data_IF_395701725945
#
_entry.id   IF_395701725945
#
_cell.length_a   1.000
_cell.length_b   1.000
_cell.length_c   1.000
_cell.angle_alpha   90.00
_cell.angle_beta   90.00
_cell.angle_gamma   90.00
#
_symmetry.space_group_name_H-M   'P 1'
#
loop_
_entity.id
_entity.type
_entity.pdbx_description
1 polymer ?
#
# COMPACT_ATOMS: atom_id res chain seq x y z
N UNK A 1 7.20 26.48 17.35
CA UNK A 1 8.51 26.55 15.87
C UNK A 1 8.02 25.09 14.82
N UNK A 2 7.36 26.22 13.56
CA UNK A 2 6.52 24.95 12.56
C UNK A 2 7.77 24.57 11.43
N UNK A 3 7.80 23.07 11.96
CA UNK A 3 9.19 22.42 10.97
C UNK A 3 8.31 22.34 9.66
N UNK A 4 8.79 23.09 8.69
CA UNK A 4 8.76 22.81 7.24
C UNK A 4 8.65 21.45 6.75
N UNK A 5 8.46 20.59 6.31
CA UNK A 5 9.03 19.31 5.70
C UNK A 5 9.49 19.66 4.67
N UNK A 6 10.84 18.87 4.27
CA UNK A 6 11.17 18.98 2.71
C UNK A 6 10.11 19.06 2.02
N UNK A 7 10.23 20.18 0.97
CA UNK A 7 9.43 19.55 -0.53
C UNK A 7 10.42 18.71 -1.33
N UNK A 8 9.79 17.34 -1.89
CA UNK A 8 10.68 16.33 -2.55
C UNK A 8 11.00 15.54 -1.58
N UNK A 9 10.53 13.84 -1.75
CA UNK A 9 11.75 12.49 -1.56
C UNK A 9 12.39 12.61 -3.05
N UNK A 10 12.26 13.61 -4.37
CA UNK A 10 12.45 13.16 -5.34
C UNK A 10 13.82 13.24 -5.90
N UNK A 11 14.63 13.49 -4.78
CA UNK A 11 16.29 13.66 -5.20
C UNK A 11 17.18 13.84 -4.07
N UNK A 12 16.91 12.35 -3.71
CA UNK A 12 17.62 11.96 -2.40
C UNK A 12 18.98 10.74 -2.95
N UNK A 13 19.15 10.84 -4.34
CA UNK A 13 20.13 9.81 -4.83
C UNK A 13 21.21 10.56 -5.96
N UNK A 14 21.31 12.08 -5.47
CA UNK A 14 22.28 12.10 -6.60
C UNK A 14 23.82 11.96 -6.87
N UNK A 15 24.48 11.27 -5.63
CA UNK A 15 26.03 10.86 -5.45
C UNK A 15 25.99 9.30 -5.42
N UNK A 16 25.03 8.25 -6.01
CA UNK A 16 24.87 6.91 -5.46
C UNK A 16 23.65 6.53 -6.34
N UNK A 17 24.70 5.42 -7.78
CA UNK A 17 23.78 4.39 -7.80
C UNK A 17 23.40 3.10 -6.99
N UNK A 18 22.16 2.96 -6.44
CA UNK A 18 21.59 2.18 -5.98
C UNK A 18 20.83 1.24 -5.96
N UNK A 19 20.85 0.14 -6.32
CA UNK A 19 19.89 -0.99 -6.97
C UNK A 19 19.66 -2.29 -5.61
N UNK A 20 18.66 -2.70 -5.49
CA UNK A 20 18.35 -3.98 -4.06
C UNK A 20 17.67 -5.14 -4.60
N UNK A 21 18.10 -5.96 -5.49
CA UNK A 21 16.75 -7.10 -5.32
C UNK A 21 16.87 -8.47 -4.69
N UNK A 22 15.88 -8.90 -4.34
CA UNK A 22 15.44 -10.29 -4.15
C UNK A 22 15.35 -11.55 -4.65
N UNK A 23 15.99 -12.93 -4.81
CA UNK A 23 15.57 -13.55 -5.21
C UNK A 23 15.58 -14.79 -4.68
N UNK A 24 14.67 -15.51 -5.22
CA UNK A 24 14.54 -17.08 -4.12
C UNK A 24 15.65 -17.70 -4.55
N UNK A 25 16.44 -18.27 -3.36
CA UNK A 25 17.47 -19.38 -3.70
C UNK A 25 16.83 -20.73 -4.58
N UNK A 26 17.70 -21.22 -5.14
CA UNK A 26 16.91 -22.76 -6.21
C UNK A 26 17.48 -23.94 -5.29
N UNK A 27 18.46 -23.59 -4.62
CA UNK A 27 19.10 -24.73 -4.08
C UNK A 27 19.55 -24.73 -2.12
N UNK A 28 18.14 -25.07 -1.42
CA UNK A 28 18.85 -25.35 -0.09
C UNK A 28 17.83 -25.93 0.40
N UNK A 29 17.16 -27.41 -0.17
CA UNK A 29 15.75 -28.68 0.12
C UNK A 29 16.13 -28.96 1.79
N UNK A 30 17.75 -28.41 2.53
CA UNK A 30 17.89 -29.37 3.18
C UNK A 30 17.44 -28.39 4.76
N UNK A 31 17.13 -27.74 4.91
CA UNK A 31 16.30 -26.82 6.19
C UNK A 31 14.75 -26.72 6.42
N UNK A 32 14.14 -27.22 5.20
CA UNK A 32 12.76 -26.79 5.48
C UNK A 32 12.46 -25.32 5.87
N UNK A 33 13.53 -24.40 5.81
CA UNK A 33 13.29 -23.13 5.34
C UNK A 33 13.44 -22.27 4.40
N UNK A 34 12.48 -21.50 3.83
CA UNK A 34 12.65 -20.39 2.64
C UNK A 34 14.06 -19.68 2.78
N UNK A 35 15.11 -19.64 1.75
CA UNK A 35 15.93 -19.09 1.55
C UNK A 35 16.04 -18.57 0.39
N UNK A 36 16.38 -16.84 0.27
CA UNK A 36 16.51 -15.97 -0.68
C UNK A 36 17.66 -15.64 -0.72
N UNK A 37 18.25 -14.94 -2.06
CA UNK A 37 19.28 -14.19 -2.13
C UNK A 37 19.26 -13.08 -2.33
N UNK A 38 19.92 -11.83 -1.78
CA UNK A 38 20.19 -10.26 -1.41
C UNK A 38 20.81 -10.06 -2.57
N UNK A 39 20.26 -9.12 -3.41
CA UNK A 39 21.72 -8.83 -4.05
C UNK A 39 21.56 -7.07 -4.03
N UNK A 40 22.39 -6.53 -3.89
CA UNK A 40 22.44 -5.47 -3.85
C UNK A 40 23.40 -4.66 -5.18
N UNK A 41 23.54 -3.57 -5.78
CA UNK A 41 24.40 -3.02 -6.65
C UNK A 41 24.14 -1.73 -6.70
N UNK A 42 25.29 -1.03 -6.32
CA UNK A 42 25.76 0.33 -5.73
C UNK A 42 27.37 0.82 -6.82
N UNK A 43 27.16 1.95 -7.45
CA UNK A 43 28.45 3.10 -7.74
C UNK A 43 28.36 4.39 -7.18
N UNK A 44 29.73 5.14 -7.13
CA UNK A 44 29.51 6.19 -6.48
C UNK A 44 29.25 7.36 -8.06
N UNK A 45 28.83 8.45 -8.17
CA UNK A 45 28.36 9.29 -9.11
C UNK A 45 29.22 10.40 -9.23
N UNK A 46 30.10 10.36 -8.13
CA UNK A 46 31.37 11.79 -8.17
C UNK A 46 32.63 11.69 -8.79
N UNK A 47 33.21 12.60 -8.89
CA UNK A 47 34.36 12.00 -10.06
C UNK A 47 35.71 11.23 -9.65
N UNK A 48 35.43 11.11 -7.99
CA UNK A 48 36.77 9.85 -7.56
C UNK A 48 35.95 8.91 -6.85
N UNK A 49 36.62 7.91 -7.03
CA UNK A 49 36.28 6.56 -5.35
C UNK A 49 35.69 7.70 -4.05
N UNK A 50 34.59 6.96 -3.71
CA UNK A 50 34.54 7.54 -2.70
C UNK A 50 34.86 6.51 -1.17
N UNK A 51 35.54 7.09 -0.34
CA UNK A 51 36.20 6.00 0.73
C UNK A 51 35.50 6.21 1.43
N UNK A 52 35.55 4.60 2.73
CA UNK A 52 34.90 4.72 3.81
C UNK A 52 33.44 4.94 3.62
N UNK A 53 32.88 4.19 3.14
CA UNK A 53 31.52 4.00 2.21
C UNK A 53 30.77 3.24 3.26
N UNK A 54 29.35 3.33 3.94
CA UNK A 54 28.37 2.63 5.02
C UNK A 54 27.51 1.94 4.21
N UNK A 55 27.15 0.53 3.94
CA UNK A 55 25.78 0.58 3.68
C UNK A 55 25.46 -0.02 4.84
N UNK A 56 23.90 0.09 4.97
CA UNK A 56 23.10 -0.03 6.32
C UNK A 56 21.75 -0.89 5.14
N UNK A 57 21.98 -2.49 5.57
CA UNK A 57 20.53 -3.16 5.26
C UNK A 57 20.24 -3.43 6.34
N UNK A 58 18.56 -2.89 6.32
CA UNK A 58 17.31 -3.59 7.08
C UNK A 58 16.78 -4.69 6.54
N UNK A 59 16.89 -5.69 6.81
CA UNK A 59 15.82 -7.31 6.74
C UNK A 59 14.59 -7.03 6.69
N UNK A 60 13.64 -7.81 6.06
CA UNK A 60 12.56 -8.08 5.87
C UNK A 60 12.11 -8.29 7.52
N UNK A 61 10.79 -8.19 8.08
CA UNK A 61 10.69 -8.58 9.74
C UNK A 61 10.31 -9.82 8.67
N UNK A 62 11.16 -10.52 10.42
CA UNK A 62 11.03 -12.30 10.70
C UNK A 62 12.31 -12.91 9.55
N UNK A 63 12.73 -12.20 9.05
CA UNK A 63 13.87 -12.56 8.33
C UNK A 63 15.36 -12.63 9.05
N UNK A 64 16.58 -13.19 8.82
CA UNK A 64 17.89 -13.20 9.38
C UNK A 64 18.87 -13.53 8.16
N UNK A 65 20.26 -12.70 8.35
CA UNK A 65 21.49 -13.06 7.60
C UNK A 65 21.72 -14.65 7.82
N UNK A 66 21.76 -15.06 6.32
CA UNK A 66 23.19 -15.90 6.32
C UNK A 66 24.58 -15.44 6.72
N UNK A 67 25.34 -16.02 8.02
CA UNK A 67 26.31 -15.68 8.57
C UNK A 67 27.57 -15.93 8.16
N UNK A 68 27.60 -17.03 7.04
CA UNK A 68 28.75 -17.80 6.54
C UNK A 68 28.77 -16.69 5.40
N UNK A 69 28.19 -16.19 4.75
CA UNK A 69 27.94 -15.78 3.59
C UNK A 69 28.68 -13.95 4.00
N UNK A 70 27.87 -13.45 5.02
CA UNK A 70 28.51 -12.42 5.60
C UNK A 70 29.96 -12.57 6.37
N UNK A 71 30.52 -13.55 6.49
CA UNK A 71 32.01 -12.98 6.53
C UNK A 71 32.41 -13.77 5.40
N UNK A 72 32.42 -14.17 4.49
CA UNK A 72 32.66 -14.38 2.77
C UNK A 72 32.72 -13.25 2.16
N UNK A 73 32.16 -12.17 2.20
CA UNK A 73 32.01 -10.51 2.17
C UNK A 73 33.27 -9.88 3.05
N UNK A 74 33.28 -10.09 3.63
CA UNK A 74 34.72 -9.83 4.87
C UNK A 74 35.74 -10.39 4.56
N UNK A 75 35.82 -11.51 3.59
CA UNK A 75 37.69 -12.31 3.67
C UNK A 75 38.08 -11.48 3.15
N UNK A 76 39.54 -11.51 3.19
CA UNK A 76 40.55 -11.47 2.35
C UNK A 76 40.69 -11.83 0.93
N UNK A 77 40.00 -12.86 0.48
CA UNK A 77 39.33 -12.72 -0.82
C UNK A 77 38.86 -11.96 -2.43
N UNK A 78 37.55 -11.63 -1.04
CA UNK A 78 36.54 -10.66 -1.52
C UNK A 78 36.73 -9.48 -1.51
N UNK A 79 36.90 -9.43 -0.45
CA UNK A 79 37.37 -7.67 0.07
C UNK A 79 36.39 -6.54 -0.20
N UNK A 80 35.29 -7.04 -0.11
CA UNK A 80 33.89 -6.05 -0.79
C UNK A 80 33.77 -5.26 0.40
N UNK A 81 33.82 -5.75 1.50
CA UNK A 81 33.25 -4.88 2.72
C UNK A 81 35.03 -5.56 4.24
N UNK A 82 35.32 -4.37 4.91
CA UNK A 82 36.32 -5.09 5.77
C UNK A 82 35.82 -5.32 7.42
N UNK A 83 34.76 -4.70 7.15
CA UNK A 83 33.63 -5.15 8.66
C UNK A 83 32.32 -5.31 8.45
N UNK A 84 31.83 -6.19 8.94
CA UNK A 84 30.16 -6.19 8.92
C UNK A 84 29.86 -6.42 10.12
N UNK A 85 28.68 -5.79 10.72
CA UNK A 85 28.07 -5.83 11.99
C UNK A 85 26.25 -6.26 11.94
N UNK A 86 26.09 -6.86 12.24
CA UNK A 86 24.64 -7.36 12.80
C UNK A 86 23.59 -7.11 14.02
N UNK A 87 22.56 -6.39 13.73
CA UNK A 87 21.91 -5.57 14.87
C UNK A 87 20.24 -6.51 14.94
N UNK A 88 19.90 -6.79 16.10
CA UNK A 88 18.81 -7.52 15.90
C UNK A 88 18.08 -7.07 16.72
N UNK A 89 17.28 -6.39 16.88
CA UNK A 89 15.62 -5.60 17.86
C UNK A 89 14.64 -6.40 17.18
N UNK A 90 14.33 -7.09 18.42
CA UNK A 90 12.86 -7.75 18.76
C UNK A 90 12.76 -8.83 17.26
N UNK A 91 12.01 -8.52 15.99
CA UNK A 91 12.02 -8.85 14.94
C UNK A 91 12.77 -8.52 13.99
N UNK A 92 13.47 -7.14 14.05
CA UNK A 92 13.79 -6.67 12.97
C UNK A 92 15.61 -6.92 13.38
N UNK A 93 16.27 -7.28 12.24
CA UNK A 93 17.46 -7.70 11.59
C UNK A 93 18.30 -6.52 10.58
N UNK A 94 19.17 -5.59 10.96
CA UNK A 94 19.73 -5.10 10.19
C UNK A 94 21.32 -5.02 10.36
N UNK A 95 21.95 -5.75 8.94
CA UNK A 95 23.10 -5.67 8.46
C UNK A 95 23.83 -4.16 8.23
N UNK A 96 24.94 -4.16 8.59
CA UNK A 96 25.80 -3.08 8.52
C UNK A 96 27.11 -3.48 7.58
N UNK A 97 27.20 -2.97 6.46
CA UNK A 97 28.68 -2.98 5.95
C UNK A 97 29.29 -2.20 5.81
N UNK A 98 30.83 -1.90 5.85
CA UNK A 98 31.36 -1.11 6.08
C UNK A 98 32.66 -1.45 4.70
N UNK A 99 32.77 -0.42 3.90
CA UNK A 99 32.97 -0.33 2.73
C UNK A 99 34.60 0.28 2.45
N UNK A 100 35.63 -0.31 2.35
CA UNK A 100 37.07 0.06 2.38
C UNK A 100 36.70 1.60 1.27
N UNK A 101 36.04 1.36 0.05
CA UNK A 101 36.12 2.08 -1.07
C UNK A 101 35.02 1.70 -2.11
N UNK A 102 34.25 2.74 -2.55
CA UNK A 102 33.27 2.57 -3.23
C UNK A 102 33.72 3.01 -4.83
N UNK A 103 33.51 2.03 -5.90
CA UNK A 103 34.15 3.02 -6.91
C UNK A 103 33.04 3.83 -8.12
N UNK A 104 33.41 4.64 -8.74
CA UNK A 104 33.15 5.61 -9.41
C UNK A 104 32.52 5.42 -11.34
N UNK A 105 33.62 4.15 -11.44
CA UNK A 105 33.61 4.07 -12.89
C UNK A 105 32.74 2.07 -13.38
N UNK A 106 32.75 1.56 -12.42
CA UNK A 106 32.00 -0.11 -12.20
C UNK A 106 31.18 -0.49 -11.33
N UNK A 107 29.81 -0.71 -11.20
CA UNK A 107 29.31 -1.09 -10.27
C UNK A 107 29.50 -2.01 -8.99
N UNK A 108 29.40 -2.05 -8.20
CA UNK A 108 30.00 -2.89 -6.82
C UNK A 108 28.97 -3.31 -6.70
N UNK A 109 28.65 -5.26 -6.84
CA UNK A 109 27.78 -5.79 -6.97
C UNK A 109 28.31 -6.97 -5.82
N UNK A 110 27.21 -6.57 -4.64
CA UNK A 110 27.29 -7.37 -3.15
C UNK A 110 25.95 -8.51 -3.13
N UNK A 111 26.12 -9.23 -2.36
CA UNK A 111 24.84 -10.33 -1.85
C UNK A 111 25.29 -11.14 -1.21
N UNK A 112 24.26 -11.47 0.18
CA UNK A 112 24.22 -13.06 0.85
C UNK A 112 22.75 -13.24 1.02
N UNK A 113 22.90 -14.57 1.22
CA UNK A 113 21.79 -15.32 1.26
C UNK A 113 21.21 -14.49 2.50
N UNK A 114 19.37 -14.99 2.66
CA UNK A 114 18.70 -14.68 4.13
C UNK A 114 17.70 -15.64 4.26
N UNK A 115 17.41 -15.76 5.52
CA UNK A 115 16.33 -17.05 5.73
C UNK A 115 15.42 -16.39 6.23
N UNK A 116 14.23 -17.00 5.72
CA UNK A 116 12.52 -17.05 6.39
C UNK A 116 12.29 -17.66 7.81
N UNK A 117 12.13 -17.26 8.85
CA UNK A 117 11.78 -17.11 9.81
C UNK A 117 10.40 -17.60 9.94
N UNK A 118 9.61 -16.84 9.91
CA UNK A 118 8.48 -17.75 10.04
C UNK A 118 7.17 -16.56 8.71
N UNK A 119 6.65 -17.23 8.12
CA UNK A 119 5.91 -16.74 7.37
C UNK A 119 4.66 -15.76 7.83
N UNK A 120 4.87 -14.49 7.53
CA UNK A 120 4.17 -13.46 8.03
C UNK A 120 3.49 -12.75 6.85
N UNK A 121 1.69 -12.77 6.90
CA UNK A 121 0.95 -12.30 5.82
C UNK A 121 1.13 -10.68 5.29
N UNK A 122 1.25 -9.72 5.88
CA UNK A 122 2.12 -8.72 5.28
C UNK A 122 3.27 -8.16 6.06
N UNK A 123 4.72 -8.44 4.70
CA UNK A 123 5.72 -8.00 4.91
C UNK A 123 5.90 -6.45 4.46
N UNK A 124 6.14 -5.63 5.09
CA UNK A 124 7.27 -4.29 4.63
C UNK A 124 7.91 -4.18 4.03
N UNK A 125 8.26 -3.35 2.69
CA UNK A 125 9.32 -3.39 1.68
C UNK A 125 10.43 -3.33 2.96
N UNK A 126 11.42 -3.27 2.82
CA UNK A 126 12.88 -3.30 3.72
C UNK A 126 14.09 -2.70 2.56
N UNK A 127 14.57 -1.61 3.88
CA UNK A 127 15.37 -0.62 3.29
C UNK A 127 16.73 -0.81 3.11
N UNK A 128 17.39 -0.56 2.12
CA UNK A 128 19.26 -0.42 2.17
C UNK A 128 19.79 0.84 1.75
N UNK A 129 20.58 1.55 2.73
CA UNK A 129 20.66 2.80 2.83
C UNK A 129 22.29 2.67 2.20
N UNK A 130 22.58 3.39 1.66
CA UNK A 130 24.38 3.65 1.19
C UNK A 130 24.62 5.41 1.43
N UNK A 131 25.73 5.31 1.81
CA UNK A 131 25.85 6.87 2.34
C UNK A 131 27.64 7.55 2.95
N UNK A 132 28.28 7.85 2.96
CA UNK A 132 29.51 8.73 3.56
C UNK A 132 29.68 8.71 4.71
N UNK A 133 30.85 8.14 5.07
CA UNK A 133 31.26 7.66 7.03
C UNK A 133 31.28 9.37 7.29
N UNK A 134 31.81 10.35 6.69
CA UNK A 134 31.89 11.86 7.07
C UNK A 134 30.87 12.97 6.72
N UNK A 135 30.21 12.79 5.81
CA UNK A 135 28.77 13.72 5.10
C UNK A 135 27.57 11.83 5.18
N UNK A 136 26.81 11.49 6.59
CA UNK A 136 26.01 10.77 6.12
C UNK A 136 24.67 11.56 5.77
N UNK A 137 24.99 12.92 5.92
CA UNK A 137 23.50 13.59 5.38
C UNK A 137 23.39 13.18 3.50
N UNK A 138 24.55 12.64 3.06
CA UNK A 138 24.40 12.39 1.63
C UNK A 138 24.63 10.88 1.44
N UNK A 139 23.25 10.54 1.87
CA UNK A 139 22.85 9.51 1.89
C UNK A 139 21.66 9.14 0.52
N UNK A 140 21.29 7.59 -0.20
CA UNK A 140 20.70 7.22 -0.70
C UNK A 140 20.29 5.88 -0.11
N UNK A 141 18.62 5.97 -0.81
CA UNK A 141 18.30 4.44 -0.07
C UNK A 141 17.35 3.95 -1.47
N UNK A 142 17.27 2.74 -1.30
CA UNK A 142 16.78 1.73 -2.02
C UNK A 142 15.71 1.25 -1.12
N UNK A 143 14.64 0.53 -1.60
CA UNK A 143 13.72 -0.35 -1.12
C UNK A 143 13.69 -1.94 -2.06
N UNK A 144 13.73 -2.81 -1.21
CA UNK A 144 13.12 -4.36 -2.00
C UNK A 144 12.40 -4.88 -1.10
N UNK A 145 12.02 -5.58 -1.90
CA UNK A 145 10.71 -6.85 -1.22
C UNK A 145 10.80 -8.27 -1.74
N UNK A 146 9.91 -9.22 -1.06
CA UNK A 146 10.05 -10.51 -1.84
C UNK A 146 9.75 -10.42 -3.39
N UNK A 147 10.10 -11.37 -4.30
CA UNK A 147 9.93 -10.80 -5.93
C UNK A 147 8.68 -11.16 -5.85
N UNK A 148 7.50 -11.62 -5.62
CA UNK A 148 6.03 -11.59 -5.53
C UNK A 148 5.37 -9.95 -5.36
N UNK A 149 6.24 -9.66 -4.74
CA UNK A 149 5.94 -8.27 -4.32
C UNK A 149 6.51 -6.77 -4.98
N UNK A 150 5.31 -5.88 -4.66
CA UNK A 150 6.26 -4.56 -4.94
C UNK A 150 7.21 -3.65 -3.96
N UNK A 151 7.97 -3.46 -3.85
CA UNK A 151 8.93 -2.22 -2.86
C UNK A 151 8.47 -1.05 -3.08
N UNK A 152 7.41 -0.47 -3.56
CA UNK A 152 6.73 0.71 -3.27
C UNK A 152 5.65 0.42 -2.46
N UNK A 153 5.29 1.61 -1.63
CA UNK A 153 4.08 1.17 -0.54
C UNK A 153 3.01 1.65 -1.65
N UNK A 154 1.85 1.06 -1.63
CA UNK A 154 0.49 1.25 -2.74
C UNK A 154 0.00 3.06 -1.69
N UNK A 155 0.34 3.72 -2.41
CA UNK A 155 -0.31 5.38 -2.64
C UNK A 155 -1.65 5.70 -3.41
N UNK A 156 -2.32 6.29 -3.18
CA UNK A 156 -3.83 7.17 -4.04
C UNK A 156 -2.71 8.89 -3.83
N UNK A 157 -2.66 9.21 -4.77
CA UNK A 157 -2.21 10.32 -5.01
C UNK A 157 -3.19 10.86 -5.67
N UNK A 158 -3.24 12.21 -4.97
CA UNK A 158 -4.31 13.62 -5.82
C UNK A 158 -3.67 14.71 -6.06
N UNK A 159 -2.66 15.24 -7.55
CA UNK A 159 -1.90 16.02 -7.32
C UNK A 159 -0.77 15.58 -6.52
N UNK A 160 -0.62 16.81 -5.49
CA UNK A 160 0.61 17.07 -4.67
C UNK A 160 0.70 15.79 -3.02
N UNK A 161 -0.80 15.23 -2.95
CA UNK A 161 -1.37 15.47 -1.73
C UNK A 161 -1.53 13.67 -1.68
N UNK A 162 -0.62 12.68 -1.16
CA UNK A 162 -1.20 11.46 -1.24
C UNK A 162 -1.63 10.74 0.07
N UNK A 163 -1.77 9.36 0.10
CA UNK A 163 -2.41 8.43 1.07
C UNK A 163 -2.02 8.09 1.09
N UNK A 164 -1.44 6.64 2.00
CA UNK A 164 -1.42 5.39 1.90
C UNK A 164 -2.39 4.16 1.57
N UNK A 165 -2.46 3.53 1.02
CA UNK A 165 -3.34 2.52 0.32
C UNK A 165 -2.48 0.88 0.57
N UNK A 166 -2.07 0.71 1.55
CA UNK A 166 -1.66 -0.50 2.29
C UNK A 166 -1.98 -1.77 3.05
N UNK A 167 -3.89 -0.71 3.37
CA UNK A 167 -5.13 -1.60 3.60
C UNK A 167 -5.48 -2.77 2.89
N UNK A 168 -6.09 -3.50 3.32
CA UNK A 168 -6.39 -4.35 2.52
C UNK A 168 -7.70 -3.82 1.45
N UNK A 169 -7.92 -4.13 0.23
CA UNK A 169 -9.21 -3.72 -0.47
C UNK A 169 -10.60 -4.21 0.19
N UNK A 170 -11.14 -2.87 -0.16
CA UNK A 170 -13.07 -3.44 -0.03
C UNK A 170 -13.27 -4.61 0.03
N UNK A 171 -14.24 -5.03 0.07
CA UNK A 171 -14.82 -6.63 -0.22
C UNK A 171 -15.87 -6.55 -0.42
N UNK A 172 -16.73 -6.73 -1.27
CA UNK A 172 -18.35 -6.60 -1.36
C UNK A 172 -18.73 -7.63 -1.33
N UNK A 173 -19.64 -7.33 0.00
CA UNK A 173 -20.53 -8.38 0.31
C UNK A 173 -21.06 -9.15 -0.35
N UNK A 174 -20.84 -10.16 -1.02
CA UNK A 174 -22.14 -11.26 -1.41
C UNK A 174 -22.84 -11.75 -0.35
N UNK A 175 -24.01 -11.89 -1.37
CA UNK A 175 -25.72 -12.59 -0.84
C UNK A 175 -25.85 -13.44 -0.15
N UNK A 176 -25.05 -13.97 0.66
CA UNK A 176 -24.44 -15.26 1.25
C UNK A 176 -24.96 -15.16 3.33
N UNK A 177 -25.05 -13.66 3.74
CA UNK A 177 -25.47 -13.98 4.99
C UNK A 177 -26.37 -12.62 4.86
N UNK A 178 -27.96 -13.09 5.34
CA UNK A 178 -29.17 -11.99 5.13
C UNK A 178 -28.88 -10.80 6.69
N UNK A 179 -28.21 -9.69 5.57
CA UNK A 179 -28.09 -8.68 6.67
C UNK A 179 -29.43 -7.99 6.84
N UNK A 180 -29.74 -8.20 8.04
CA UNK A 180 -31.29 -7.72 8.48
C UNK A 180 -31.45 -6.44 8.02
N UNK A 181 -32.43 -5.91 7.96
CA UNK A 181 -32.76 -4.06 7.75
C UNK A 181 -32.20 -3.41 9.50
N UNK A 182 -32.11 -3.99 10.65
CA UNK A 182 -31.43 -3.45 11.93
C UNK A 182 -29.90 -3.84 11.46
N UNK A 183 -29.38 -4.96 10.78
CA UNK A 183 -27.81 -4.59 10.76
C UNK A 183 -27.35 -3.29 9.87
N UNK A 184 -28.29 -3.10 8.88
CA UNK A 184 -27.74 -2.10 8.07
C UNK A 184 -28.44 -0.73 8.91
N UNK A 185 -28.93 -0.58 9.19
CA UNK A 185 -29.21 0.83 10.21
C UNK A 185 -28.04 0.68 11.57
N UNK A 186 -27.59 -0.27 12.26
CA UNK A 186 -26.43 -0.42 12.64
C UNK A 186 -25.30 -0.16 12.40
N UNK A 187 -25.08 -0.31 11.38
CA UNK A 187 -23.64 -0.30 10.33
C UNK A 187 -24.15 1.63 9.92
N UNK A 188 -24.65 1.69 9.27
CA UNK A 188 -25.00 3.13 8.54
C UNK A 188 -24.73 4.19 9.84
N UNK A 189 -25.07 3.29 11.02
CA UNK A 189 -25.30 4.73 12.28
C UNK A 189 -23.77 4.75 13.65
N UNK A 190 -23.02 3.80 12.88
CA UNK A 190 -21.70 3.61 13.52
C UNK A 190 -21.18 4.62 13.50
N UNK A 191 -20.33 4.94 14.62
CA UNK A 191 -19.71 5.94 14.83
C UNK A 191 -18.17 6.46 13.98
N UNK A 192 -18.17 7.71 12.99
CA UNK A 192 -17.25 7.47 12.19
C UNK A 192 -17.56 7.35 10.75
N UNK A 193 -18.87 6.99 10.77
CA UNK A 193 -19.53 6.37 9.03
C UNK A 193 -19.75 7.98 8.67
N UNK A 194 -20.14 8.42 7.80
CA UNK A 194 -20.11 10.03 7.30
C UNK A 194 -21.21 9.67 6.64
N UNK A 195 -21.41 8.90 5.46
CA UNK A 195 -22.49 9.02 3.67
C UNK A 195 -22.90 7.65 3.73
N UNK A 196 -24.08 7.42 3.29
CA UNK A 196 -24.93 5.98 2.76
C UNK A 196 -25.37 6.67 1.48
N UNK A 197 -24.84 5.92 0.67
CA UNK A 197 -25.82 6.43 -0.92
C UNK A 197 -26.04 5.24 -1.21
N UNK A 198 -26.70 5.40 -2.23
CA UNK A 198 -27.62 4.34 -3.43
C UNK A 198 -27.06 5.03 -4.93
N UNK A 199 -26.33 4.20 -5.01
CA UNK A 199 -24.89 4.88 -6.40
C UNK A 199 -25.01 4.08 -7.35
N UNK A 200 -24.91 4.81 -8.64
CA UNK A 200 -25.07 3.67 -9.96
C UNK A 200 -23.73 3.48 -10.74
N UNK A 201 -22.94 2.38 -11.21
CA UNK A 201 -21.93 2.76 -11.94
C UNK A 201 -22.02 2.70 -13.69
N UNK A 202 -22.02 4.33 -13.35
CA UNK A 202 -22.05 4.73 -14.93
C UNK A 202 -20.72 4.26 -16.05
N UNK A 203 -19.40 4.41 -15.32
CA UNK A 203 -18.32 3.84 -16.17
C UNK A 203 -17.15 3.97 -15.48
N UNK A 204 -16.43 3.05 -15.45
CA UNK A 204 -14.83 2.58 -14.68
C UNK A 204 -13.75 3.50 -15.72
N UNK A 205 -12.33 4.39 -15.14
CA UNK A 205 -11.56 4.72 -15.76
C UNK A 205 -10.97 4.18 -15.14
N UNK A 206 -9.77 3.04 -16.24
CA UNK A 206 -8.91 2.32 -15.55
C UNK A 206 -7.90 2.79 -16.59
N UNK A 207 -6.35 2.71 -16.42
CA UNK A 207 -5.78 2.97 -17.31
C UNK A 207 -4.22 2.50 -17.12
N UNK A 208 -3.42 1.75 -17.76
CA UNK A 208 -2.31 0.60 -17.76
C UNK A 208 -1.01 1.85 -17.04
N UNK A 209 -1.33 2.93 -17.28
CA UNK A 209 -0.39 4.16 -16.52
C UNK A 209 -1.00 5.14 -15.62
N UNK A 210 -1.81 4.23 -14.88
CA UNK A 210 -2.21 5.03 -13.77
C UNK A 210 -2.32 3.79 -12.33
N UNK A 211 -1.69 4.07 -11.42
CA UNK A 211 -2.03 3.34 -10.59
C UNK A 211 -3.22 3.03 -9.48
N UNK A 212 -4.46 4.03 -10.20
CA UNK A 212 -5.69 4.38 -9.92
C UNK A 212 -6.56 3.91 -10.91
N UNK A 213 -8.12 3.60 -10.32
CA UNK A 213 -8.98 2.97 -10.97
C UNK A 213 -10.17 3.87 -10.09
N UNK A 214 -10.72 4.58 -11.36
CA UNK A 214 -11.78 5.67 -11.33
C UNK A 214 -13.16 5.14 -11.05
N UNK A 215 -14.19 4.76 -10.28
CA UNK A 215 -15.71 4.63 -10.61
C UNK A 215 -16.29 5.75 -10.53
N UNK A 216 -16.98 6.05 -11.31
CA UNK A 216 -17.99 7.26 -12.10
C UNK A 216 -19.39 6.69 -11.42
N UNK A 217 -19.49 7.06 -10.54
CA UNK A 217 -20.77 6.55 -9.75
C UNK A 217 -21.83 8.05 -9.86
N UNK A 218 -23.55 7.50 -10.48
CA UNK A 218 -24.46 8.23 -10.26
C UNK A 218 -25.58 7.87 -8.75
N UNK A 219 -25.26 9.30 -7.94
CA UNK A 219 -26.14 9.10 -6.64
C UNK A 219 -27.68 9.17 -7.04
N UNK A 220 -28.19 7.73 -6.97
CA UNK A 220 -29.39 7.35 -7.06
C UNK A 220 -30.50 8.22 -5.84
N UNK A 221 -29.54 7.91 -4.72
CA UNK A 221 -30.50 8.43 -3.38
C UNK A 221 -29.17 8.43 -2.41
N UNK A 222 -29.37 9.62 -1.17
CA UNK A 222 -28.62 10.15 -0.05
C UNK A 222 -29.21 9.74 0.87
N UNK A 223 -29.09 8.70 1.31
CA UNK A 223 -30.03 7.59 2.58
C UNK A 223 -29.59 8.70 3.72
N UNK A 224 -28.15 8.72 3.72
CA UNK A 224 -27.54 9.34 4.99
C UNK A 224 -26.36 10.75 4.25
N UNK A 225 -26.50 11.73 4.63
CA UNK A 225 -26.15 13.05 4.01
C UNK A 225 -24.77 13.27 4.70
N UNK A 226 -23.18 13.30 4.73
CA UNK A 226 -22.33 13.35 5.25
C UNK A 226 -21.67 14.95 5.13
N UNK A 227 -20.50 14.81 5.45
CA UNK A 227 -19.50 15.97 5.26
C UNK A 227 -19.72 16.49 3.94
N UNK A 228 -19.58 15.97 2.62
CA UNK A 228 -20.15 16.76 1.45
C UNK A 228 -21.83 16.98 1.80
N UNK A 229 -21.93 18.00 2.14
CA UNK A 229 -23.15 18.82 2.13
C UNK A 229 -23.50 19.59 0.95
N UNK A 230 -22.52 19.60 -0.48
CA UNK A 230 -23.20 19.65 -1.81
C UNK A 230 -23.13 18.59 -2.82
N UNK A 231 -23.39 17.47 -2.00
CA UNK A 231 -23.77 15.97 -2.45
C UNK A 231 -25.29 16.08 -3.20
N UNK A 232 -26.08 15.99 -4.11
CA UNK A 232 -27.53 15.78 -4.40
C UNK A 232 -27.49 14.54 -4.88
N UNK A 233 -28.88 14.65 -5.45
CA UNK A 233 -29.46 13.27 -6.32
C UNK A 233 -29.02 13.23 -7.60
N UNK A 234 -28.33 12.43 -8.47
CA UNK A 234 -28.59 12.59 -9.61
C UNK A 234 -26.76 12.84 -9.66
N UNK A 235 -26.35 13.39 -9.10
CA UNK A 235 -24.70 13.83 -8.90
C UNK A 235 -23.99 12.86 -9.29
N UNK A 236 -23.20 12.87 -9.96
CA UNK A 236 -21.84 12.22 -11.01
C UNK A 236 -20.96 12.18 -9.58
N UNK A 237 -20.46 10.90 -9.19
CA UNK A 237 -19.10 11.41 -7.88
C UNK A 237 -17.99 10.42 -8.29
N UNK A 238 -17.10 10.59 -8.28
CA UNK A 238 -15.66 9.91 -8.79
C UNK A 238 -15.41 9.07 -7.34
N UNK A 239 -15.64 7.76 -7.36
CA UNK A 239 -14.80 6.62 -5.87
C UNK A 239 -13.65 6.57 -6.60
N UNK A 240 -12.55 6.61 -6.04
CA UNK A 240 -11.37 5.81 -6.23
C UNK A 240 -10.93 4.62 -5.59
N UNK A 241 -10.19 3.80 -6.57
CA UNK A 241 -9.04 2.70 -5.66
C UNK A 241 -8.10 2.63 -5.95
N UNK A 242 -7.24 2.00 -5.47
CA UNK A 242 -5.64 1.11 -6.31
C UNK A 242 -6.08 0.14 -7.31
N UNK A 243 -5.59 0.60 -8.41
CA UNK A 243 -5.65 -0.63 -9.30
C UNK A 243 -5.99 -1.69 -9.00
N UNK A 244 -5.22 -2.48 -8.28
CA UNK A 244 -4.80 -3.86 -7.73
C UNK A 244 -6.25 -4.44 -7.01
N UNK A 245 -7.07 -3.60 -6.75
CA UNK A 245 -8.23 -3.71 -6.05
C UNK A 245 -9.49 -3.41 -7.12
N UNK A 246 -8.96 -3.74 -8.30
CA UNK A 246 -10.16 -3.62 -9.31
C UNK A 246 -10.98 -4.59 -9.01
N UNK A 247 -9.98 -6.23 -9.71
CA UNK A 247 -10.14 -7.36 -9.87
C UNK A 247 -11.08 -7.92 -8.16
N UNK A 248 -10.92 -7.62 -7.31
CA UNK A 248 -11.51 -8.19 -5.81
C UNK A 248 -12.98 -7.23 -5.67
N UNK A 249 -12.70 -6.27 -6.48
CA UNK A 249 -14.20 -5.71 -6.05
C UNK A 249 -15.32 -5.89 -7.35
N UNK A 250 -14.85 -6.43 -8.34
CA UNK A 250 -16.01 -7.47 -9.34
C UNK A 250 -17.48 -6.60 -9.50
N UNK A 251 -16.75 -4.72 -9.37
CA UNK A 251 -18.22 -3.65 -9.96
C UNK A 251 -18.30 -3.88 -11.44
N UNK A 252 -19.85 -3.78 -11.64
CA UNK A 252 -20.16 -4.40 -12.74
C UNK A 252 -20.71 -2.92 -13.54
N UNK A 253 -20.67 -2.43 -14.38
CA UNK A 253 -21.52 -1.29 -15.22
C UNK A 253 -22.65 -1.55 -15.38
N UNK A 254 -23.63 0.02 -15.15
CA UNK A 254 -24.63 -0.14 -15.36
C UNK A 254 -25.74 -0.53 -14.44
N UNK A 255 -24.70 -1.21 -13.06
CA UNK A 255 -25.45 -1.83 -11.67
C UNK A 255 -25.70 -0.79 -10.57
N UNK A 256 -25.97 -1.06 -9.72
CA UNK A 256 -26.39 0.13 -7.98
C UNK A 256 -25.61 -0.85 -7.10
N UNK A 257 -25.17 0.08 -6.25
CA UNK A 257 -24.77 -0.21 -5.37
C UNK A 257 -24.90 0.70 -3.93
N UNK A 258 -25.19 -0.24 -2.82
CA UNK A 258 -25.52 0.66 -1.52
C UNK A 258 -23.74 0.98 -1.33
N UNK A 259 -23.36 1.61 -0.91
CA UNK A 259 -21.93 2.79 -0.60
C UNK A 259 -22.62 3.01 0.95
N UNK A 260 -21.63 2.48 1.80
CA UNK A 260 -21.32 3.46 3.30
C UNK A 260 -19.75 3.11 3.34
N UNK A 261 -19.67 5.09 3.51
CA UNK A 261 -18.27 5.25 3.62
C UNK A 261 -17.89 6.40 4.74
N UNK A 262 -16.64 5.78 5.27
CA UNK A 262 -16.63 6.94 6.59
C UNK A 262 -15.76 8.19 6.44
N UNK A 263 -15.34 8.87 7.49
CA UNK A 263 -15.25 10.28 7.23
C UNK A 263 -13.76 10.32 6.92
N UNK A 264 -13.19 9.34 7.52
CA UNK A 264 -11.36 8.91 6.84
C UNK A 264 -11.34 8.45 5.25
N UNK A 265 -12.57 7.89 4.51
CA UNK A 265 -12.96 8.13 3.33
C UNK A 265 -13.11 8.98 1.72
N UNK A 266 -13.36 10.17 3.32
CA UNK A 266 -13.50 11.65 1.88
C UNK A 266 -12.22 12.29 2.31
N UNK A 267 -11.85 12.59 1.13
CA UNK A 267 -10.95 13.32 0.88
C UNK A 267 -11.14 15.18 -0.02
N UNK A 268 -11.24 15.28 1.14
CA UNK A 268 -11.27 17.14 0.55
C UNK A 268 -10.30 17.56 0.04
N UNK A 269 -10.07 17.68 -1.33
CA UNK A 269 -9.26 18.47 -2.24
C UNK A 269 -9.91 20.14 -2.39
N UNK A 270 -9.22 21.05 -1.66
CA UNK A 270 -10.11 22.62 -1.96
C UNK A 270 -11.59 22.36 -1.67
N UNK A 271 -12.46 22.42 -2.61
CA UNK A 271 -13.66 22.74 -2.75
C UNK A 271 -14.65 21.44 -3.21
N UNK A 272 -13.40 20.09 -3.63
CA UNK A 272 -13.93 19.12 -4.36
C UNK A 272 -13.56 18.18 -3.16
N UNK A 273 -14.79 17.26 -2.79
CA UNK A 273 -14.45 15.77 -2.45
C UNK A 273 -14.33 14.52 -3.43
N UNK A 274 -13.27 13.55 -3.35
CA UNK A 274 -12.90 12.83 -3.63
C UNK A 274 -13.08 11.50 -2.81
N UNK A 275 -14.08 10.20 -2.98
CA UNK A 275 -14.46 9.24 -2.21
C UNK A 275 -13.40 8.26 -2.17
N UNK A 276 -12.78 7.47 -1.42
CA UNK A 276 -11.39 6.86 -1.53
C UNK A 276 -12.40 5.65 -0.83
N UNK A 277 -12.28 3.86 -1.62
CA UNK A 277 -12.91 3.43 -1.72
C UNK A 277 -12.24 2.27 -0.64
N UNK A 278 -11.43 2.40 0.89
CA UNK A 278 -10.74 1.76 1.71
C UNK A 278 -11.49 0.82 2.34
N UNK A 279 -10.68 0.15 3.01
CA UNK A 279 -11.08 -1.25 3.74
C UNK A 279 -12.23 -1.78 4.36
N UNK A 280 -12.70 -0.79 5.13
CA UNK A 280 -14.13 -0.22 5.89
C UNK A 280 -15.13 0.12 5.18
N UNK A 281 -14.78 0.48 4.08
CA UNK A 281 -16.23 0.84 3.24
C UNK A 281 -16.93 -0.42 2.49
N UNK A 282 -18.30 0.04 3.27
CA UNK A 282 -19.05 -1.11 3.33
C UNK A 282 -19.80 -1.31 1.82
N UNK A 283 -19.76 -1.74 0.66
CA UNK A 283 -20.36 -2.05 -0.31
C UNK A 283 -20.94 -3.25 -0.50
N UNK A 284 -22.19 -3.57 -1.00
CA UNK A 284 -23.30 -4.08 -1.36
C UNK A 284 -23.88 -4.15 -2.71
N UNK A 285 -24.28 -4.79 -3.68
CA UNK A 285 -25.04 -5.09 -4.60
C UNK A 285 -26.54 -4.75 -4.31
N UNK A 286 -27.18 -3.18 -5.14
CA UNK A 286 -28.78 -2.76 -5.15
C UNK A 286 -29.50 -3.95 -5.91
N UNK A 287 -29.92 -4.43 -6.17
CA UNK A 287 -30.90 -5.80 -6.99
C UNK A 287 -31.81 -4.62 -7.46
N UNK A 288 -31.70 -4.85 -9.43
CA UNK A 288 -32.83 -4.05 -10.24
C UNK A 288 -34.14 -4.52 -9.79
N UNK A 289 -34.88 -3.54 -9.67
CA UNK A 289 -36.72 -3.84 -9.79
C UNK A 289 -36.70 -4.85 -10.65
N UNK A 290 -37.13 -6.11 -10.45
CA UNK A 290 -37.17 -6.50 -11.62
C UNK A 290 -36.51 -8.80 -10.98
N UNK A 291 -35.50 -8.33 -10.54
CA UNK A 291 -34.93 -9.52 -10.03
C UNK A 291 -35.87 -10.44 -8.65
N UNK A 292 -36.30 -11.91 -10.08
CA UNK A 292 -37.41 -12.05 -9.13
C UNK A 292 -36.85 -13.15 -7.10
N UNK A 293 -35.37 -13.67 -7.39
CA UNK A 293 -34.77 -13.88 -6.92
C UNK A 293 -34.14 -13.07 -5.86
N UNK A 294 -34.26 -12.11 -5.73
CA UNK A 294 -33.71 -11.07 -4.67
C UNK A 294 -34.61 -9.90 -4.22
N UNK A 295 -36.00 -10.14 -4.36
CA UNK A 295 -37.34 -9.32 -4.33
C UNK A 295 -37.63 -8.85 -2.59
N UNK A 296 -36.80 -9.89 -2.45
CA UNK A 296 -37.22 -10.14 -0.36
C UNK A 296 -36.02 -9.17 -0.07
N UNK A 297 -34.78 -8.80 -0.58
CA UNK A 297 -33.60 -8.37 0.04
C UNK A 297 -33.83 -6.82 -0.39
N UNK A 298 -34.08 -6.07 -1.94
CA UNK A 298 -34.93 -5.49 -2.55
C UNK A 298 -35.63 -4.71 -1.58
N UNK A 299 -36.96 -5.33 -1.13
CA UNK A 299 -37.71 -5.06 -0.02
C UNK A 299 -37.10 -4.24 1.25
N UNK A 300 -35.80 -5.22 1.79
CA UNK A 300 -35.44 -5.01 2.93
C UNK A 300 -34.53 -3.71 2.71
N UNK A 301 -33.80 -3.38 1.49
CA UNK A 301 -33.22 -2.08 1.79
C UNK A 301 -33.57 -0.23 1.23
N UNK A 302 -35.08 -0.93 0.28
CA UNK A 302 -36.11 0.21 0.37
C UNK A 302 -36.32 0.42 1.67
N UNK A 303 -36.63 -0.63 2.86
CA UNK A 303 -37.45 -0.41 4.08
C UNK A 303 -36.09 0.33 4.97
N UNK A 304 -34.93 -0.18 4.89
CA UNK A 304 -33.77 0.48 5.62
C UNK A 304 -33.56 1.85 4.67
N UNK A 305 -33.91 2.21 3.40
CA UNK A 305 -33.34 3.29 2.78
C UNK A 305 -34.54 4.45 3.74
N UNK A 306 -35.85 3.92 3.34
CA UNK A 306 -36.63 4.76 4.14
C UNK A 306 -36.43 5.11 5.35
N UNK A 307 -36.09 4.12 6.14
CA UNK A 307 -36.64 4.24 7.76
C UNK A 307 -35.26 5.30 7.74
N UNK A 308 -33.66 4.80 7.22
CA UNK A 308 -33.07 6.30 7.13
C UNK A 308 -32.81 7.51 6.70
N UNK A 309 -33.79 7.64 5.91
CA UNK A 309 -33.94 8.88 5.72
C UNK A 309 -35.25 9.66 6.34
N UNK A 310 -35.95 8.67 7.01
CA UNK A 310 -36.89 9.63 7.87
C UNK A 310 -36.28 9.84 9.14
N UNK A 311 -36.18 8.85 9.51
CA UNK A 311 -35.36 8.32 11.39
C UNK A 311 -34.16 8.69 11.66
N UNK A 312 -33.32 9.26 10.84
CA UNK A 312 -32.25 8.96 10.77
C UNK A 312 -31.45 8.12 11.88
N UNK A 313 -30.18 8.28 12.65
CA UNK A 313 -29.53 7.97 13.61
C UNK A 313 -30.03 8.51 14.80
N UNK A 314 -30.37 7.19 15.94
CA UNK A 314 -30.54 7.44 17.05
C UNK A 314 -29.32 7.85 18.12
N UNK A 315 -29.09 9.28 18.49
CA UNK A 315 -28.33 9.91 19.39
C UNK A 315 -27.44 8.90 20.56
#
# INVERSE_FOLDING_TARGET
MYHRSPESWEDTCNLYHLNATLHRALEEKKSGKETFQLRMETRYLGDREATMTIMEVSLLTGFYPNHDDLKQLTSEVEMYAFQYETKTKSSDSTVVLYLEKLSHQEDTVLGFRVHRMLPVEFLQAAQVTVYDYYEPSRRCSSFYNLPTERSDLRKICYKDVCRCAEELCPTQKKDSSWTRQEELQVAACEAGMDFVFKARLEAVEASASSPYTYYNMQLQAIIKSGTDAAAMPLDMKKFVTHASCHDSLELQEQQSYLIMGRTSDLWRVKSDYNYVLGKETFLMHWPADGDVKKKELLGQLEGFSEYMSTHGCKS
#
